data_IF_347340798552
#
_entry.id   IF_347340798552
#
_cell.length_a   1.000
_cell.length_b   1.000
_cell.length_c   1.000
_cell.angle_alpha   90.00
_cell.angle_beta   90.00
_cell.angle_gamma   90.00
#
_symmetry.space_group_name_H-M   'P 1'
#
loop_
_entity.id
_entity.type
_entity.pdbx_description
1 polymer ?
#
# COMPACT_ATOMS: atom_id res chain seq x y z
N UNK A 1 -27.49 9.98 -44.86
CA UNK A 1 -26.43 10.73 -44.17
C UNK A 1 -25.99 10.40 -42.82
N UNK A 2 -25.04 9.45 -43.18
CA UNK A 2 -24.53 8.33 -41.57
C UNK A 2 -23.44 9.41 -40.96
N UNK A 3 -23.65 9.18 -39.70
CA UNK A 3 -22.70 10.25 -38.75
C UNK A 3 -21.99 8.41 -38.44
N UNK A 4 -20.31 8.29 -38.69
CA UNK A 4 -19.84 7.34 -38.53
C UNK A 4 -19.66 7.07 -36.88
N UNK A 5 -19.82 6.33 -35.98
CA UNK A 5 -19.23 5.84 -34.86
C UNK A 5 -17.66 5.25 -35.16
N UNK A 6 -17.19 6.33 -34.66
CA UNK A 6 -15.39 6.17 -34.85
C UNK A 6 -15.44 5.27 -33.53
N UNK A 7 -15.11 4.07 -33.59
CA UNK A 7 -14.65 3.17 -32.64
C UNK A 7 -13.40 3.04 -32.14
N UNK A 8 -12.81 4.07 -30.76
CA UNK A 8 -11.74 3.31 -30.44
C UNK A 8 -11.64 2.03 -30.11
N UNK A 9 -11.00 0.81 -31.04
CA UNK A 9 -10.97 -0.50 -31.08
C UNK A 9 -9.27 -0.04 -30.26
N UNK A 10 -9.18 -0.31 -28.95
CA UNK A 10 -8.07 -0.53 -28.43
C UNK A 10 -8.33 -2.02 -27.76
N UNK A 11 -8.36 -3.08 -28.55
CA UNK A 11 -7.89 -4.47 -28.41
C UNK A 11 -6.52 -4.84 -27.47
N UNK A 12 -6.18 -3.85 -26.71
CA UNK A 12 -5.20 -4.37 -26.12
C UNK A 12 -5.51 -5.43 -24.91
N UNK A 13 -5.14 -6.57 -25.16
CA UNK A 13 -5.15 -7.75 -24.42
C UNK A 13 -4.08 -7.10 -22.65
N UNK A 14 -4.95 -7.10 -22.04
CA UNK A 14 -4.40 -6.78 -20.22
C UNK A 14 -4.01 -8.32 -19.94
N UNK A 15 -2.52 -8.44 -20.69
CA UNK A 15 -2.02 -9.84 -19.81
C UNK A 15 -1.91 -9.38 -18.23
N UNK A 16 -2.89 -10.30 -17.75
CA UNK A 16 -3.14 -10.50 -16.51
C UNK A 16 -1.69 -10.31 -16.04
N UNK A 17 -1.50 -9.74 -14.53
CA UNK A 17 0.38 -9.97 -14.22
C UNK A 17 -0.50 -10.87 -13.12
N UNK A 18 0.15 -11.45 -13.84
CA UNK A 18 0.68 -13.19 -12.94
C UNK A 18 1.61 -12.55 -11.19
N UNK A 19 0.76 -12.19 -10.59
CA UNK A 19 1.46 -11.91 -8.66
C UNK A 19 2.12 -13.04 -8.78
N UNK A 20 2.80 -12.93 -7.22
CA UNK A 20 4.00 -13.20 -6.80
C UNK A 20 2.13 -14.46 -6.01
N UNK A 21 2.68 -15.72 -6.26
CA UNK A 21 1.71 -16.78 -5.13
C UNK A 21 1.94 -16.80 -3.93
N UNK A 22 1.19 -16.14 -3.61
CA UNK A 22 0.81 -16.22 -2.11
C UNK A 22 0.10 -17.44 -1.19
N UNK A 23 -0.25 -17.95 -1.83
CA UNK A 23 -1.29 -18.76 -1.40
C UNK A 23 -0.43 -19.69 -0.08
N UNK A 24 0.76 -19.55 0.24
CA UNK A 24 1.03 -19.91 1.63
C UNK A 24 1.75 -18.49 2.68
N UNK A 25 1.13 -17.65 2.27
CA UNK A 25 1.59 -16.48 3.11
C UNK A 25 1.43 -16.47 4.32
N UNK A 26 1.87 -16.14 6.02
CA UNK A 26 1.18 -16.08 6.77
C UNK A 26 0.93 -15.10 6.96
N UNK A 27 -0.17 -14.51 8.09
CA UNK A 27 -0.62 -13.65 8.31
C UNK A 27 -0.79 -13.39 9.27
N UNK A 28 0.34 -12.04 10.20
CA UNK A 28 0.49 -11.38 11.47
C UNK A 28 0.33 -10.35 11.70
N UNK A 29 -1.03 -10.01 12.64
CA UNK A 29 -1.52 -8.54 13.30
C UNK A 29 -0.74 -8.56 14.28
N UNK A 30 -0.44 -6.88 14.40
CA UNK A 30 0.05 -6.42 15.62
C UNK A 30 -0.29 -5.25 15.76
N UNK A 31 -1.29 -5.45 17.09
CA UNK A 31 -1.59 -4.03 17.36
C UNK A 31 -0.70 -3.06 18.96
N UNK A 32 -0.80 -2.52 18.41
CA UNK A 32 0.08 -1.46 19.35
C UNK A 32 -1.31 -0.36 20.34
N UNK A 33 -1.67 -1.00 21.54
CA UNK A 33 -1.92 0.25 22.22
C UNK A 33 -1.41 1.61 22.95
N UNK A 34 -2.50 2.06 23.08
CA UNK A 34 -2.64 3.92 23.10
C UNK A 34 -1.28 4.27 22.30
N UNK A 35 -1.08 4.03 21.10
CA UNK A 35 -0.29 4.43 20.05
C UNK A 35 -0.79 5.71 18.79
N UNK A 36 -0.29 6.72 19.24
CA UNK A 36 -0.71 7.68 18.12
C UNK A 36 0.27 7.76 17.01
N UNK A 37 0.42 8.37 15.50
CA UNK A 37 0.97 8.51 14.85
C UNK A 37 2.21 9.44 14.55
N UNK A 38 2.16 10.27 15.47
CA UNK A 38 3.12 11.58 16.00
C UNK A 38 4.33 11.01 17.25
N UNK A 39 4.16 9.75 17.53
CA UNK A 39 4.59 8.96 19.11
C UNK A 39 6.11 7.83 17.56
N UNK A 40 5.68 8.15 16.53
CA UNK A 40 6.83 7.32 15.77
C UNK A 40 7.54 7.57 14.42
N UNK A 41 9.07 7.64 14.60
CA UNK A 41 9.44 8.10 13.58
C UNK A 41 9.77 7.74 12.38
N UNK A 42 9.00 6.96 11.80
CA UNK A 42 8.33 6.86 10.61
C UNK A 42 7.70 8.41 9.93
N UNK A 43 7.07 8.92 11.61
CA UNK A 43 6.15 9.75 11.51
C UNK A 43 6.82 11.44 11.37
N UNK A 44 8.03 11.14 11.87
CA UNK A 44 8.56 12.40 12.18
C UNK A 44 9.13 12.92 13.66
N UNK A 45 8.65 12.07 14.15
CA UNK A 45 9.38 11.80 15.70
C UNK A 45 10.75 11.96 16.19
N UNK A 46 11.44 13.53 16.55
CA UNK A 46 12.55 13.27 16.57
C UNK A 46 12.84 12.78 17.84
N UNK A 47 12.60 12.74 18.85
CA UNK A 47 12.85 11.86 20.77
C UNK A 47 12.41 10.36 19.97
N UNK A 48 11.48 9.90 19.75
CA UNK A 48 11.55 8.21 19.94
C UNK A 48 11.97 7.17 18.50
N UNK A 49 13.06 6.44 19.20
CA UNK A 49 13.83 5.43 18.65
C UNK A 49 12.92 4.02 17.87
N UNK A 50 12.11 4.49 16.96
CA UNK A 50 11.41 3.28 16.45
C UNK A 50 11.87 2.65 14.91
N UNK A 51 13.54 1.96 15.14
CA UNK A 51 14.19 1.49 13.66
C UNK A 51 13.47 0.34 13.14
N UNK A 52 12.65 -0.32 13.84
CA UNK A 52 12.40 -1.72 12.92
C UNK A 52 11.11 -1.51 12.49
N UNK A 53 10.29 -0.34 13.18
CA UNK A 53 8.66 -0.01 12.66
C UNK A 53 9.33 1.59 11.22
N UNK A 54 10.10 1.99 11.49
CA UNK A 54 10.67 2.95 10.38
C UNK A 54 11.35 1.89 9.25
N UNK A 55 12.27 0.89 9.20
CA UNK A 55 12.70 -0.21 7.90
C UNK A 55 11.17 -0.97 7.82
N UNK A 56 10.17 -0.85 8.89
CA UNK A 56 8.83 -1.93 8.40
C UNK A 56 7.94 -1.11 6.95
N UNK A 57 8.16 0.55 7.21
CA UNK A 57 7.36 1.88 6.71
C UNK A 57 7.91 2.06 5.41
N UNK A 58 9.74 1.83 5.23
CA UNK A 58 10.60 1.84 4.28
C UNK A 58 10.27 0.87 3.06
N UNK A 59 10.02 -0.17 3.57
CA UNK A 59 9.96 -1.88 3.14
C UNK A 59 8.36 -1.80 2.87
N UNK A 60 7.51 -1.29 3.04
CA UNK A 60 6.26 -1.88 2.85
C UNK A 60 5.56 -0.96 2.70
N UNK A 61 3.97 -1.05 3.10
CA UNK A 61 3.22 0.24 2.64
C UNK A 61 2.99 0.92 3.71
N UNK A 62 3.24 1.76 3.83
CA UNK A 62 2.27 3.00 5.48
C UNK A 62 1.59 3.78 4.68
N UNK A 63 0.37 3.91 5.41
CA UNK A 63 -0.80 4.73 5.50
C UNK A 63 -0.38 6.10 6.02
N UNK A 64 -0.77 7.11 5.64
CA UNK A 64 0.00 8.53 5.97
C UNK A 64 -1.84 8.89 6.72
N UNK A 65 -2.80 8.25 6.01
CA UNK A 65 -4.28 8.45 6.39
C UNK A 65 -5.01 7.67 6.93
N UNK A 66 -4.47 6.70 8.18
CA UNK A 66 -5.15 6.15 9.11
C UNK A 66 -6.10 6.13 9.76
N UNK A 67 -7.62 6.16 9.65
CA UNK A 67 -8.30 6.85 10.60
C UNK A 67 -8.72 5.69 11.61
N UNK A 68 -9.59 6.08 12.65
CA UNK A 68 -10.10 4.86 14.19
C UNK A 68 -11.37 5.23 13.92
#
# INVERSE_FOLDING_TARGET
>A
MGVAWMGIACGGTIAGATGPDTSKMNVLFINIEDCNAAALGCYGNPICRTPHLSRLAATGIRFDRAYV
#
